data_IF_547280961737
#
_entry.id   IF_547280961737
#
_cell.length_a   1.000
_cell.length_b   1.000
_cell.length_c   1.000
_cell.angle_alpha   90.00
_cell.angle_beta   90.00
_cell.angle_gamma   90.00
#
_symmetry.space_group_name_H-M   'P 1'
#
loop_
_entity.id
_entity.type
_entity.pdbx_description
1 polymer ?
#
# COMPACT_ATOMS: atom_id res chain seq x y z
N UNK A 1 80.82 7.33 -0.68
CA UNK A 1 81.01 8.90 -0.33
C UNK A 1 79.72 9.95 -0.83
N UNK A 2 78.98 10.61 -0.08
CA UNK A 2 78.01 11.85 0.06
C UNK A 2 76.58 11.13 -0.39
N UNK A 3 76.22 11.47 0.90
CA UNK A 3 75.02 11.54 2.02
C UNK A 3 74.58 12.95 1.81
N UNK A 4 73.00 13.25 0.52
CA UNK A 4 72.08 13.98 0.80
C UNK A 4 70.48 13.16 1.15
N UNK A 5 69.81 13.41 2.16
CA UNK A 5 69.05 14.20 2.91
C UNK A 5 67.53 14.73 2.38
N UNK A 6 66.95 14.38 3.05
CA UNK A 6 65.22 14.40 3.20
C UNK A 6 64.73 15.40 2.49
N UNK A 7 63.72 15.76 1.84
CA UNK A 7 62.71 16.67 1.89
C UNK A 7 61.08 16.11 2.08
N UNK A 8 60.33 16.57 2.73
CA UNK A 8 59.16 15.86 3.06
C UNK A 8 58.52 16.97 2.83
N UNK A 9 57.61 16.35 1.69
CA UNK A 9 56.25 17.30 1.09
C UNK A 9 54.91 16.12 1.41
N UNK A 10 54.31 16.83 2.66
CA UNK A 10 52.83 16.20 3.01
C UNK A 10 51.83 17.15 2.25
N UNK A 11 51.54 16.33 1.09
CA UNK A 11 50.11 16.59 0.19
C UNK A 11 48.84 15.74 1.36
N UNK A 12 48.28 16.67 1.56
CA UNK A 12 46.78 16.45 2.39
C UNK A 12 46.04 16.14 0.96
N UNK A 13 46.09 14.91 0.41
CA UNK A 13 44.62 14.65 -0.48
C UNK A 13 43.43 15.26 0.44
N UNK A 14 42.76 16.41 0.51
CA UNK A 14 41.61 16.37 0.28
C UNK A 14 40.35 15.34 0.18
N UNK A 15 39.90 14.43 0.18
CA UNK A 15 38.98 13.29 -0.28
C UNK A 15 37.43 14.48 0.43
N UNK A 16 36.97 15.24 -1.09
CA UNK A 16 35.66 15.74 -0.67
C UNK A 16 34.86 14.48 -1.54
N UNK A 17 34.28 13.86 -0.15
CA UNK A 17 33.35 12.97 -0.37
C UNK A 17 31.82 13.79 -0.98
N UNK A 18 31.84 13.95 -1.79
CA UNK A 18 30.84 14.17 -2.79
C UNK A 18 29.94 12.95 -2.74
N UNK A 19 29.41 13.17 -1.07
CA UNK A 19 27.70 12.44 -1.31
C UNK A 19 26.97 12.86 -2.41
N UNK A 20 26.82 12.83 -3.53
CA UNK A 20 26.00 12.50 -4.42
C UNK A 20 24.40 11.86 -4.01
N UNK A 21 23.55 12.23 -3.04
CA UNK A 21 22.32 11.86 -3.03
C UNK A 21 21.70 11.83 -4.34
N UNK A 22 21.51 10.51 -5.14
CA UNK A 22 20.89 10.15 -5.65
C UNK A 22 19.71 9.88 -4.94
N UNK A 23 18.46 11.06 -5.23
CA UNK A 23 17.36 11.08 -4.87
C UNK A 23 16.99 10.44 -6.21
N UNK A 24 16.74 8.54 -5.91
CA UNK A 24 15.97 7.88 -6.97
C UNK A 24 14.87 8.32 -6.24
N UNK A 25 13.40 8.90 -6.62
CA UNK A 25 12.28 9.13 -6.74
C UNK A 25 11.50 8.06 -6.87
N UNK A 26 11.36 7.44 -6.15
CA UNK A 26 10.84 5.84 -6.14
C UNK A 26 8.90 6.21 -5.94
N UNK A 27 8.22 5.67 -6.17
CA UNK A 27 7.06 5.72 -6.45
C UNK A 27 6.18 5.71 -4.64
N UNK A 28 5.96 6.44 -4.22
CA UNK A 28 5.73 6.65 -2.82
C UNK A 28 4.69 5.72 -2.84
N UNK A 29 5.29 4.87 -1.50
CA UNK A 29 4.11 3.67 -0.78
C UNK A 29 3.58 4.14 0.80
N UNK A 30 3.22 3.34 1.18
CA UNK A 30 2.76 3.51 2.64
C UNK A 30 3.78 2.84 3.41
N UNK A 31 3.99 3.30 4.37
CA UNK A 31 5.05 2.96 5.41
C UNK A 31 4.98 1.85 6.35
N UNK A 32 5.27 0.61 6.13
CA UNK A 32 5.11 -0.43 7.02
C UNK A 32 6.69 -0.48 8.21
N UNK A 33 6.35 -1.27 8.86
CA UNK A 33 7.50 -2.61 9.53
C UNK A 33 7.06 -3.99 8.99
N UNK A 34 7.49 -4.77 8.88
CA UNK A 34 7.85 -6.37 8.63
C UNK A 34 7.85 -6.65 10.17
N UNK A 35 6.47 -7.53 10.95
CA UNK A 35 6.60 -7.77 12.57
C UNK A 35 6.63 -9.23 12.54
N UNK A 36 6.19 -10.25 11.50
CA UNK A 36 6.64 -11.54 11.44
C UNK A 36 6.86 -11.75 9.83
N UNK A 37 7.14 -13.06 9.14
CA UNK A 37 7.48 -13.65 8.33
C UNK A 37 7.52 -14.65 8.28
N UNK A 38 6.33 -15.60 7.58
CA UNK A 38 5.89 -17.06 6.98
C UNK A 38 6.96 -17.12 5.85
N UNK A 39 6.84 -18.60 5.20
CA UNK A 39 7.00 -18.76 3.72
C UNK A 39 6.56 -18.86 2.54
N UNK A 40 5.30 -18.06 3.11
CA UNK A 40 4.41 -17.99 2.01
C UNK A 40 3.25 -16.35 2.53
N UNK A 41 3.68 -15.95 3.94
CA UNK A 41 2.64 -13.89 4.24
C UNK A 41 4.00 -14.04 5.00
N UNK A 42 3.26 -12.39 4.99
CA UNK A 42 4.02 -11.40 6.04
C UNK A 42 3.26 -10.80 6.88
N UNK A 43 3.66 -10.49 7.99
CA UNK A 43 2.66 -9.25 9.15
C UNK A 43 3.41 -8.04 8.51
N UNK A 44 2.80 -7.40 8.44
CA UNK A 44 3.18 -5.86 8.04
C UNK A 44 2.23 -4.89 9.54
N UNK A 45 2.97 -3.92 10.00
CA UNK A 45 2.58 -2.76 10.76
C UNK A 45 2.72 -1.60 9.66
N UNK A 46 1.15 -1.19 9.24
CA UNK A 46 1.18 0.06 8.59
C UNK A 46 1.48 1.05 9.42
N UNK A 47 1.85 2.10 9.73
CA UNK A 47 1.62 3.31 9.73
C UNK A 47 0.49 4.28 9.81
N UNK A 48 -0.40 5.41 10.03
CA UNK A 48 -1.09 5.91 9.98
C UNK A 48 -0.60 7.01 8.25
N UNK A 49 -1.77 6.66 7.35
CA UNK A 49 -2.06 7.19 6.54
C UNK A 49 -3.30 7.55 5.97
N UNK A 50 -3.33 8.41 4.99
CA UNK A 50 -4.41 8.97 4.75
C UNK A 50 -4.40 8.60 3.10
N UNK A 51 -5.42 8.04 2.60
CA UNK A 51 -5.91 7.09 1.63
C UNK A 51 -7.37 8.47 0.60
N UNK A 52 -7.26 8.50 -0.71
CA UNK A 52 -8.06 8.78 -1.45
C UNK A 52 -9.12 7.33 -2.19
N UNK A 53 -10.71 7.61 -1.85
CA UNK A 53 -11.13 6.53 -1.80
C UNK A 53 -12.55 6.58 -2.86
N UNK A 54 -12.88 5.91 -3.26
CA UNK A 54 -14.05 5.80 -4.42
C UNK A 54 -15.16 4.42 -4.26
N UNK A 55 -15.98 4.90 -3.66
CA UNK A 55 -17.21 3.42 -3.42
C UNK A 55 -17.55 2.94 -4.89
N UNK A 56 -17.80 1.64 -5.62
CA UNK A 56 -18.02 1.12 -6.65
C UNK A 56 -19.03 0.04 -5.72
N UNK A 57 -20.24 -0.04 -6.50
CA UNK A 57 -21.01 -1.04 -6.46
C UNK A 57 -20.76 -1.63 -8.23
N UNK A 58 -20.17 -3.00 -8.27
CA UNK A 58 -20.29 -3.91 -9.50
C UNK A 58 -20.25 -5.54 -8.90
N UNK A 59 -20.35 -6.19 -9.67
CA UNK A 59 -20.07 -7.78 -9.26
C UNK A 59 -19.24 -8.51 -9.78
N UNK A 60 -17.77 -7.90 -10.65
CA UNK A 60 -16.47 -7.77 -11.23
C UNK A 60 -16.28 -6.84 -10.58
N UNK A 61 -14.82 -7.50 -9.51
CA UNK A 61 -13.72 -6.66 -9.45
C UNK A 61 -12.77 -5.96 -10.23
N UNK A 62 -12.57 -6.29 -11.50
CA UNK A 62 -12.06 -5.54 -12.34
C UNK A 62 -12.58 -4.89 -12.70
N UNK A 63 -13.52 -4.80 -13.35
CA UNK A 63 -14.57 -3.32 -13.64
C UNK A 63 -14.42 -2.55 -12.55
N UNK A 64 -15.13 -2.66 -11.39
CA UNK A 64 -15.05 -2.17 -10.34
C UNK A 64 -13.33 -1.18 -9.70
N UNK A 65 -12.77 -1.72 -10.11
CA UNK A 65 -11.12 -1.44 -9.64
C UNK A 65 -11.09 -0.37 -10.81
N UNK A 66 -11.71 -0.61 -12.50
CA UNK A 66 -11.30 0.01 -13.45
C UNK A 66 -12.16 1.51 -13.44
N UNK A 67 -13.15 1.17 -12.86
CA UNK A 67 -14.04 2.16 -12.84
C UNK A 67 -14.13 3.11 -11.52
N UNK A 68 -13.34 2.83 -10.01
CA UNK A 68 -13.27 3.01 -9.61
C UNK A 68 -11.57 3.64 -9.62
N UNK A 69 -10.73 3.34 -10.20
CA UNK A 69 -9.35 4.02 -9.96
C UNK A 69 -9.70 4.88 -11.43
N UNK A 70 -10.64 4.82 -12.47
CA UNK A 70 -10.65 6.12 -13.37
C UNK A 70 -11.16 7.35 -12.37
N UNK A 71 -11.93 7.70 -11.56
CA UNK A 71 -11.97 8.48 -10.86
C UNK A 71 -11.19 9.38 -10.14
N UNK A 72 -10.24 8.33 -9.38
CA UNK A 72 -8.66 8.61 -8.37
C UNK A 72 -7.85 9.18 -9.70
N UNK A 73 -8.09 8.59 -10.60
CA UNK A 73 -6.91 9.02 -11.58
C UNK A 73 -7.39 10.55 -12.25
N UNK A 74 -8.56 10.83 -12.59
CA UNK A 74 -8.73 12.01 -12.78
C UNK A 74 -9.11 13.34 -11.67
N UNK A 75 -9.30 13.11 -10.42
CA UNK A 75 -8.78 13.56 -9.21
C UNK A 75 -7.23 13.94 -8.97
N UNK A 76 -6.46 12.88 -9.40
CA UNK A 76 -4.48 12.93 -9.29
C UNK A 76 -4.38 14.24 -10.15
N UNK A 77 -5.18 14.05 -11.32
CA UNK A 77 -4.89 14.66 -12.70
C UNK A 77 -5.34 16.50 -12.64
N UNK A 78 -5.68 16.83 -11.21
CA UNK A 78 -6.41 18.35 -11.51
C UNK A 78 -8.07 18.31 -11.05
N UNK A 79 -8.99 17.08 -11.55
CA UNK A 79 -9.98 17.42 -10.83
C UNK A 79 -10.57 17.20 -9.06
N UNK A 80 -9.80 18.54 -8.45
CA UNK A 80 -9.99 18.87 -7.24
C UNK A 80 -10.48 19.90 -7.18
N UNK A 81 -10.91 20.94 -5.88
CA UNK A 81 -11.12 21.99 -6.18
C UNK A 81 -9.90 23.09 -6.22
N UNK A 82 -8.48 22.66 -6.00
CA UNK A 82 -7.33 23.46 -6.39
C UNK A 82 -6.31 23.56 -7.22
N UNK A 83 -7.65 22.50 -8.64
CA UNK A 83 -6.70 22.10 -10.06
C UNK A 83 -5.34 21.82 -9.55
N UNK A 84 -4.94 20.73 -8.40
CA UNK A 84 -3.23 20.38 -7.99
C UNK A 84 -3.13 19.14 -8.83
N UNK A 85 -2.17 19.04 -9.59
CA UNK A 85 -1.31 17.62 -9.85
C UNK A 85 -1.32 17.01 -8.54
N UNK A 86 -1.39 15.63 -8.26
CA UNK A 86 -0.69 14.58 -7.39
C UNK A 86 -0.45 13.69 -7.81
N UNK A 87 1.35 13.43 -7.36
CA UNK A 87 2.02 12.14 -8.12
C UNK A 87 1.05 11.15 -7.71
N UNK A 88 1.53 10.17 -9.03
CA UNK A 88 1.21 8.83 -8.48
C UNK A 88 1.78 8.14 -7.70
N UNK A 89 0.79 7.18 -6.49
CA UNK A 89 1.53 6.33 -5.55
C UNK A 89 1.26 4.52 -5.76
N UNK A 90 1.66 3.99 -4.74
CA UNK A 90 1.71 2.47 -5.14
C UNK A 90 1.33 1.44 -3.71
N UNK A 91 0.45 0.99 -3.46
CA UNK A 91 -0.55 0.19 -4.45
C UNK A 91 -2.06 0.67 -4.30
N UNK A 92 -2.29 0.76 -5.75
CA UNK A 92 -4.06 0.97 -5.59
C UNK A 92 -4.41 -0.17 -4.80
N UNK A 93 -5.27 -0.13 -3.92
CA UNK A 93 -5.84 -1.20 -2.96
C UNK A 93 -7.66 -0.97 -3.35
N UNK A 94 -7.76 -2.26 -3.64
CA UNK A 94 -9.33 -2.12 -3.78
C UNK A 94 -9.72 -3.38 -2.74
N UNK A 95 -10.76 -2.83 -2.16
CA UNK A 95 -11.49 -3.85 -1.07
C UNK A 95 -12.66 -4.33 -1.25
N UNK A 96 -12.87 -5.39 -0.51
CA UNK A 96 -14.68 -6.17 -0.91
C UNK A 96 -14.90 -5.75 0.48
N UNK A 97 -16.27 -5.78 0.39
CA UNK A 97 -17.11 -5.36 1.38
C UNK A 97 -17.72 -6.89 1.77
N UNK A 98 -17.71 -7.55 3.28
CA UNK A 98 -18.04 -8.41 3.94
C UNK A 98 -19.54 -8.40 4.35
N UNK A 99 -20.41 -8.18 3.03
CA UNK A 99 -22.36 -8.14 3.32
C UNK A 99 -23.20 -8.32 1.84
N UNK A 100 -21.91 -8.29 0.70
CA UNK A 100 -22.68 -8.46 -0.83
C UNK A 100 -22.48 -10.36 -0.88
N UNK A 101 -23.90 -10.95 0.12
CA UNK A 101 -24.12 -12.51 -0.48
C UNK A 101 -24.31 -12.37 -1.88
N UNK A 102 -24.62 -14.02 -1.95
CA UNK A 102 -24.42 -14.25 -3.79
C UNK A 102 -24.91 -14.11 -4.76
N UNK A 103 -26.17 -12.80 -4.38
CA UNK A 103 -27.24 -12.20 -5.37
C UNK A 103 -27.41 -10.81 -5.26
N UNK A 104 -26.55 -9.94 -4.07
CA UNK A 104 -26.15 -8.71 -4.11
C UNK A 104 -25.21 -8.13 -4.89
N UNK A 105 -25.44 -7.15 -5.76
CA UNK A 105 -24.15 -6.35 -6.36
C UNK A 105 -22.82 -6.16 -5.02
N UNK A 106 -21.54 -6.44 -5.47
CA UNK A 106 -20.07 -6.03 -4.26
C UNK A 106 -20.58 -4.83 -4.30
N UNK A 107 -20.42 -4.50 -2.81
CA UNK A 107 -19.25 -3.20 -2.90
C UNK A 107 -17.85 -2.99 -2.80
N UNK A 108 -17.32 -2.50 -3.77
CA UNK A 108 -15.74 -2.11 -3.65
C UNK A 108 -15.69 -0.93 -3.12
N UNK A 109 -13.99 -0.87 -2.62
CA UNK A 109 -13.56 0.45 -2.25
C UNK A 109 -12.34 0.35 -3.24
N UNK A 110 -12.31 1.19 -3.76
CA UNK A 110 -10.83 1.66 -4.46
C UNK A 110 -10.29 2.48 -3.95
N UNK A 111 -8.80 2.57 -3.61
CA UNK A 111 -8.20 3.43 -3.04
C UNK A 111 -7.22 3.62 -3.38
N UNK A 112 -6.34 5.02 -3.26
CA UNK A 112 -5.14 5.27 -3.72
C UNK A 112 -4.46 5.94 -2.44
N UNK A 113 -3.05 5.26 -2.39
CA UNK A 113 -2.89 6.06 -1.04
C UNK A 113 -1.67 8.15 -1.50
N UNK A 114 -1.97 8.59 -0.16
CA UNK A 114 -2.21 10.63 -1.02
C UNK A 114 -0.82 10.18 -0.69
N UNK A 115 0.29 10.88 -1.47
CA UNK A 115 1.93 11.20 -0.94
C UNK A 115 1.83 12.06 0.04
N UNK A 116 3.26 12.01 0.94
CA UNK A 116 3.50 12.55 2.27
C UNK A 116 3.03 13.99 2.06
N UNK A 117 3.19 14.68 0.64
CA UNK A 117 2.55 16.32 0.69
C UNK A 117 1.60 16.25 1.52
N UNK A 118 0.49 15.26 1.33
CA UNK A 118 -1.21 15.35 1.23
C UNK A 118 -1.45 14.28 2.52
N UNK A 119 -0.95 13.91 3.28
CA UNK A 119 -1.37 12.93 4.47
C UNK A 119 -1.80 14.43 5.41
N UNK A 120 -1.40 15.09 5.55
CA UNK A 120 -2.66 15.72 6.35
C UNK A 120 -3.75 16.52 6.14
N UNK A 121 -3.98 17.40 4.94
CA UNK A 121 -4.68 18.35 3.71
C UNK A 121 -4.78 17.77 2.44
N UNK A 122 -5.62 16.82 1.84
CA UNK A 122 -5.60 16.75 0.70
C UNK A 122 -6.51 17.55 -0.03
N UNK A 123 -5.89 18.11 -0.95
CA UNK A 123 -6.92 18.34 -1.93
C UNK A 123 -8.95 18.01 -2.24
N UNK A 124 -9.44 19.02 -1.90
CA UNK A 124 -10.79 18.55 -2.20
C UNK A 124 -11.47 18.27 -3.47
N UNK A 125 -11.56 16.52 -3.66
CA UNK A 125 -12.08 16.23 -4.86
C UNK A 125 -13.54 17.04 -5.44
N UNK A 126 -13.39 17.28 -6.36
CA UNK A 126 -14.93 17.35 -7.34
C UNK A 126 -16.29 16.61 -6.83
N UNK A 127 -17.38 17.08 -6.87
CA UNK A 127 -18.55 16.40 -5.74
C UNK A 127 -18.69 15.39 -7.07
N UNK A 128 -18.77 15.40 -8.51
CA UNK A 128 -18.84 14.50 -9.55
C UNK A 128 -17.86 13.61 -9.49
N UNK A 129 -17.09 13.54 -8.60
CA UNK A 129 -16.07 11.74 -8.59
C UNK A 129 -17.02 10.91 -7.95
N UNK A 130 -17.89 11.27 -6.88
CA UNK A 130 -17.56 11.01 -5.47
C UNK A 130 -16.75 10.00 -4.79
N UNK A 131 -15.98 10.91 -4.19
CA UNK A 131 -14.81 10.35 -3.55
C UNK A 131 -14.50 11.19 -2.29
N UNK A 132 -14.18 10.06 -1.27
CA UNK A 132 -13.93 10.54 0.24
C UNK A 132 -12.28 10.57 0.14
N UNK A 133 -11.97 11.41 0.99
CA UNK A 133 -10.81 11.28 2.09
C UNK A 133 -11.19 10.44 2.97
N UNK A 134 -10.14 9.67 3.29
CA UNK A 134 -9.99 8.50 4.63
C UNK A 134 -8.88 8.44 5.25
N UNK A 135 -8.70 8.71 6.91
CA UNK A 135 -7.97 8.15 7.52
C UNK A 135 -7.57 7.06 7.52
N UNK A 136 -6.50 6.38 7.98
CA UNK A 136 -6.06 4.96 8.29
C UNK A 136 -5.26 5.10 9.20
N UNK A 137 -5.66 4.66 10.26
CA UNK A 137 -4.84 4.60 11.49
C UNK A 137 -3.59 3.38 11.70
N UNK A 138 -3.42 3.44 12.64
CA UNK A 138 -1.83 2.19 12.42
C UNK A 138 -2.29 1.08 12.37
N UNK A 139 -2.16 0.35 11.57
CA UNK A 139 -3.07 -1.51 12.16
C UNK A 139 -1.49 -2.43 11.43
N UNK A 140 -2.62 -3.67 11.89
CA UNK A 140 -1.34 -5.16 11.16
C UNK A 140 -2.44 -5.49 10.50
N UNK A 141 -1.32 -5.80 9.27
CA UNK A 141 -1.99 -6.45 8.47
C UNK A 141 -1.32 -7.99 7.48
N UNK A 142 -2.14 -9.06 8.06
CA UNK A 142 -1.44 -10.41 6.76
C UNK A 142 -1.51 -9.97 5.94
N UNK A 143 -0.17 -9.93 5.11
CA UNK A 143 -0.08 -10.45 3.53
C UNK A 143 0.15 -11.12 2.86
N UNK A 144 -0.19 -11.86 1.59
CA UNK A 144 0.80 -12.70 0.78
C UNK A 144 0.52 -12.12 -0.50
N UNK A 145 1.83 -12.39 -1.37
CA UNK A 145 2.72 -12.06 -2.93
C UNK A 145 1.85 -13.11 -3.33
N UNK A 146 1.34 -12.21 -4.50
CA UNK A 146 1.06 -13.39 -5.88
C UNK A 146 1.88 -12.84 -6.79
N UNK A 147 1.98 -13.52 -8.05
CA UNK A 147 2.44 -13.01 -9.28
C UNK A 147 0.88 -12.88 -10.49
N UNK A 148 1.09 -12.40 -11.80
CA UNK A 148 -0.04 -12.29 -12.45
C UNK A 148 -0.43 -10.99 -12.53
N UNK A 149 -1.97 -11.49 -13.36
CA UNK A 149 -3.09 -10.36 -13.06
C UNK A 149 -3.96 -11.03 -11.76
N UNK A 150 -4.45 -9.90 -11.17
CA UNK A 150 -5.41 -10.02 -10.42
C UNK A 150 -6.77 -9.72 -10.93
N UNK A 151 -7.66 -10.72 -11.17
CA UNK A 151 -9.01 -10.96 -11.81
C UNK A 151 -9.79 -11.51 -10.99
N UNK A 152 -10.97 -11.31 -11.36
CA UNK A 152 -12.46 -12.03 -11.20
C UNK A 152 -12.26 -13.30 -10.70
N UNK A 153 -11.51 -14.12 -11.53
CA UNK A 153 -11.43 -15.49 -11.16
C UNK A 153 -10.51 -16.71 -10.42
N UNK A 154 -9.30 -15.12 -9.92
CA UNK A 154 -7.95 -15.75 -9.07
C UNK A 154 -8.29 -15.34 -7.50
N UNK A 155 -8.72 -14.43 -7.76
CA UNK A 155 -8.98 -13.11 -6.43
C UNK A 155 -9.31 -13.87 -4.71
N UNK A 156 -10.34 -14.52 -5.37
CA UNK A 156 -11.08 -15.71 -4.33
C UNK A 156 -9.83 -16.45 -3.45
N UNK A 157 -9.38 -17.40 -4.95
CA UNK A 157 -8.35 -18.31 -4.20
C UNK A 157 -7.08 -17.67 -3.89
N UNK A 158 -6.45 -16.95 -4.51
CA UNK A 158 -5.32 -16.16 -3.51
C UNK A 158 -5.96 -15.56 -1.76
N UNK A 159 -6.94 -15.18 -1.97
CA UNK A 159 -7.48 -15.12 -0.56
C UNK A 159 -7.47 -16.03 0.39
N UNK A 160 -8.32 -16.79 -0.50
CA UNK A 160 -8.37 -18.47 0.79
C UNK A 160 -6.60 -18.96 1.37
N UNK A 161 -5.80 -18.87 0.08
CA UNK A 161 -4.49 -19.44 0.29
C UNK A 161 -4.28 -18.71 1.44
N UNK A 162 -4.31 -17.51 1.57
CA UNK A 162 -3.67 -16.64 2.90
C UNK A 162 -4.54 -17.08 3.98
N UNK A 163 -6.06 -17.57 4.39
CA UNK A 163 -6.79 -17.84 5.47
C UNK A 163 -6.24 -19.14 6.00
N UNK A 164 -6.00 -19.94 4.62
CA UNK A 164 -5.30 -21.48 5.37
C UNK A 164 -3.71 -21.22 5.97
N UNK A 165 -3.07 -20.39 5.67
CA UNK A 165 -1.51 -20.24 6.10
C UNK A 165 -1.90 -19.66 6.94
N UNK A 166 -2.84 -18.56 7.30
CA UNK A 166 -2.97 -18.15 8.60
C UNK A 166 -3.59 -18.67 9.81
N UNK A 167 -4.39 -19.79 9.42
CA UNK A 167 -5.19 -20.96 10.00
C UNK A 167 -4.21 -21.91 10.96
N UNK A 168 -2.96 -21.67 9.88
CA UNK A 168 -1.97 -22.64 10.21
C UNK A 168 -0.86 -22.16 11.03
N UNK A 169 -1.06 -20.71 11.68
CA UNK A 169 -0.20 -20.46 11.92
C UNK A 169 -0.14 -19.79 13.44
N UNK A 170 0.69 -19.07 14.44
CA UNK A 170 0.07 -18.57 15.57
C UNK A 170 -0.63 -17.30 15.52
N UNK A 171 -1.23 -17.16 14.61
CA UNK A 171 -1.88 -15.95 13.95
C UNK A 171 -3.54 -16.43 13.28
N UNK A 172 -3.83 -17.62 13.48
CA UNK A 172 -4.96 -18.01 13.56
C UNK A 172 -6.61 -17.17 13.79
N UNK A 173 -6.11 -17.02 15.22
CA UNK A 173 -7.57 -16.10 15.69
C UNK A 173 -7.10 -14.57 15.74
N UNK A 174 -6.59 -14.44 14.83
CA UNK A 174 -5.92 -12.45 14.72
C UNK A 174 -6.41 -11.90 13.72
N UNK A 175 -7.37 -12.93 12.57
CA UNK A 175 -8.13 -11.68 12.04
C UNK A 175 -9.19 -11.02 12.46
N UNK A 176 -9.40 -9.81 12.07
CA UNK A 176 -10.16 -8.80 12.40
C UNK A 176 -11.55 -9.16 11.54
N UNK A 177 -12.68 -8.63 12.79
CA UNK A 177 -14.09 -8.44 12.35
C UNK A 177 -14.77 -6.97 11.60
N UNK A 178 -13.52 -7.25 10.54
CA UNK A 178 -13.62 -5.90 9.58
C UNK A 178 -15.02 -6.00 8.73
N UNK A 179 -15.20 -4.60 8.27
CA UNK A 179 -16.46 -4.27 7.04
C UNK A 179 -15.92 -4.93 5.97
N UNK A 180 -14.75 -4.86 5.62
CA UNK A 180 -14.22 -5.73 4.08
C UNK A 180 -13.48 -7.16 4.76
N UNK A 181 -13.91 -7.85 3.43
CA UNK A 181 -13.35 -9.35 3.79
C UNK A 181 -11.82 -9.55 3.88
N UNK A 182 -11.22 -8.80 2.59
CA UNK A 182 -10.01 -8.71 2.04
C UNK A 182 -9.61 -7.61 1.15
N UNK A 183 -8.51 -7.44 1.01
CA UNK A 183 -8.50 -6.61 0.27
C UNK A 183 -7.01 -7.14 -1.21
N UNK A 184 -6.96 -6.06 -2.46
CA UNK A 184 -6.18 -6.47 -3.40
C UNK A 184 -5.32 -5.27 -3.51
N UNK A 185 -3.89 -5.23 -3.09
CA UNK A 185 -2.95 -4.68 -3.62
C UNK A 185 -2.20 -4.74 -4.97
N UNK A 186 -2.31 -3.61 -5.84
CA UNK A 186 -1.95 -3.90 -7.37
C UNK A 186 -1.20 -2.75 -7.38
N UNK A 187 0.06 -3.55 -7.79
CA UNK A 187 1.64 -2.09 -7.42
C UNK A 187 2.03 -1.54 -8.65
N UNK A 188 1.25 -2.43 -9.76
CA UNK A 188 1.89 -2.39 -11.49
C UNK A 188 0.73 -1.62 -12.28
N UNK A 189 1.03 -0.94 -13.20
CA UNK A 189 0.67 0.00 -14.14
C UNK A 189 -0.06 -1.30 -15.09
N UNK A 190 -1.15 -0.93 -15.73
CA UNK A 190 -2.20 -1.67 -16.43
C UNK A 190 -1.31 -2.23 -17.49
N UNK A 191 0.18 -1.29 -18.47
CA UNK A 191 0.49 -1.88 -19.41
C UNK A 191 2.18 -2.54 -19.34
N UNK A 192 2.23 -2.89 -17.87
CA UNK A 192 3.35 -3.68 -17.41
C UNK A 192 2.81 -5.14 -17.49
N UNK A 193 3.46 -5.99 -18.73
CA UNK A 193 2.44 -7.19 -18.61
C UNK A 193 3.46 -8.47 -17.89
N UNK A 194 5.07 -7.87 -17.78
CA UNK A 194 5.95 -9.12 -17.36
C UNK A 194 6.36 -8.73 -15.31
N UNK A 195 6.58 -9.52 -14.82
CA UNK A 195 6.91 -9.57 -13.36
C UNK A 195 5.92 -8.50 -12.75
N UNK A 196 4.77 -9.12 -12.77
CA UNK A 196 3.53 -8.18 -12.12
C UNK A 196 3.39 -9.09 -10.52
N UNK A 197 3.15 -7.36 -10.16
CA UNK A 197 3.42 -8.35 -8.18
C UNK A 197 1.95 -8.04 -7.61
N UNK A 198 1.33 -8.51 -7.10
CA UNK A 198 0.03 -8.04 -6.11
C UNK A 198 -0.20 -8.79 -5.10
N UNK A 199 -0.64 -8.17 -3.93
CA UNK A 199 -1.03 -8.69 -2.55
C UNK A 199 -2.48 -8.99 -2.17
N UNK A 200 -2.35 -10.08 -1.59
CA UNK A 200 -3.71 -10.04 -1.21
C UNK A 200 -3.40 -9.32 0.54
N UNK A 201 -4.18 -8.18 1.47
CA UNK A 201 -4.69 -8.19 2.31
C UNK A 201 -5.61 -8.29 3.47
N UNK A 202 -4.97 -9.14 4.44
CA UNK A 202 -6.16 -8.89 5.88
C UNK A 202 -5.77 -8.39 6.57
N UNK A 203 -6.94 -7.41 7.15
CA UNK A 203 -6.66 -6.90 8.66
C UNK A 203 -6.59 -7.73 9.34
N UNK A 204 -5.80 -7.44 10.81
CA UNK A 204 -5.63 -8.23 11.85
C UNK A 204 -6.02 -7.32 13.07
N UNK A 205 -6.86 -8.28 13.87
CA UNK A 205 -7.33 -7.08 15.47
C UNK A 205 -6.06 -7.68 16.10
N UNK A 206 -5.56 -6.68 16.38
CA UNK A 206 -4.46 -6.25 17.60
C UNK A 206 -4.21 -7.54 18.52
N UNK A 207 -3.05 -8.51 18.22
CA UNK A 207 -3.49 -9.69 18.90
C UNK A 207 -2.68 -9.19 20.01
N UNK A 208 -2.76 -9.99 21.26
CA UNK A 208 -1.38 -9.85 22.27
C UNK A 208 -0.63 -10.57 21.66
N UNK A 209 0.14 -10.65 20.54
CA UNK A 209 1.41 -11.28 20.15
C UNK A 209 2.10 -9.75 19.89
N UNK A 210 3.38 -9.90 20.36
CA UNK A 210 4.18 -8.70 20.50
C UNK A 210 4.31 -7.93 19.32
N UNK A 211 4.06 -6.77 18.68
CA UNK A 211 4.25 -6.19 17.80
C UNK A 211 3.25 -5.48 17.14
N UNK A 212 2.00 -6.06 17.28
CA UNK A 212 1.04 -5.49 16.44
C UNK A 212 -0.46 -5.03 17.88
N UNK A 213 0.46 -3.66 18.65
CA UNK A 213 -0.81 -3.44 19.56
C UNK A 213 -1.49 -2.06 18.60
N UNK A 214 -2.23 -2.33 18.12
CA UNK A 214 -2.92 -1.02 17.61
C UNK A 214 -2.60 -0.18 18.43
N UNK A 215 -2.39 1.26 18.29
CA UNK A 215 -2.38 2.40 18.91
C UNK A 215 -3.94 2.55 18.77
N UNK A 216 -4.54 2.08 19.49
CA UNK A 216 -6.23 2.57 19.49
C UNK A 216 -6.25 3.68 20.50
N UNK A 217 -6.30 4.96 19.45
CA UNK A 217 -6.51 6.26 20.11
C UNK A 217 -7.48 6.53 20.95
N UNK A 218 -7.22 6.38 22.66
CA UNK A 218 -7.97 7.10 23.52
C UNK A 218 -8.37 8.40 23.43
N UNK A 219 -9.95 8.31 22.79
CA UNK A 219 -10.20 9.54 22.89
C UNK A 219 -11.57 9.46 23.83
#
# INVERSE_FOLDING_TARGET
MKKMKKNLQSSIFSFCFFIVFVFCNGIESPQYTVIHTESDFEIRLYRESAWMSAPVRDISFEKATKVGFHRLFQYIQGANLNNSRISMTTPVLTSIVSDSGPFRSSAYFVRFYLPVKFQGIPPLPLPELNLRSIASGSHCVAIRKFSGFARDNNIVSEAEKLAISLAGSPWANSTSKSKNAYSIAQYNSPFRFIRRINEVWVDLTGSKTEGCQSAVAAF
#
